data_IF_819828592831
#
_entry.id   IF_819828592831
#
_cell.length_a   1.000
_cell.length_b   1.000
_cell.length_c   1.000
_cell.angle_alpha   90.00
_cell.angle_beta   90.00
_cell.angle_gamma   90.00
#
_symmetry.space_group_name_H-M   'P 1'
#
loop_
_entity.id
_entity.type
_entity.pdbx_description
1 polymer ?
#
# COMPACT_ATOMS: atom_id res chain seq x y z
N UNK A 1 -19.89 0.23 6.95
CA UNK A 1 -18.57 -0.03 7.46
C UNK A 1 -17.98 -0.59 6.07
N UNK A 2 -18.34 -1.81 5.64
CA UNK A 2 -17.62 -2.49 4.42
C UNK A 2 -17.65 -1.59 2.97
N UNK A 3 -18.57 -0.73 3.03
CA UNK A 3 -18.82 -0.36 1.32
C UNK A 3 -17.37 0.87 1.55
N UNK A 4 -17.20 1.01 2.30
CA UNK A 4 -15.86 2.55 2.85
C UNK A 4 -14.32 1.53 2.48
N UNK A 5 -14.78 0.31 3.27
CA UNK A 5 -13.65 -0.47 3.24
C UNK A 5 -13.04 -0.99 1.49
N UNK A 6 -14.36 -1.57 1.06
CA UNK A 6 -14.25 -1.71 -0.52
C UNK A 6 -13.95 -0.82 -1.00
N UNK A 7 -14.43 0.21 -0.71
CA UNK A 7 -14.58 1.96 -1.79
C UNK A 7 -12.70 2.20 -2.05
N UNK A 8 -12.11 2.04 -0.95
CA UNK A 8 -10.60 2.20 -0.06
C UNK A 8 -9.63 1.01 -1.05
N UNK A 9 -10.18 0.01 -0.65
CA UNK A 9 -9.51 -1.16 -1.16
C UNK A 9 -9.11 -1.64 -2.25
N UNK A 10 -9.93 -1.45 -3.18
CA UNK A 10 -9.61 -1.13 -4.56
C UNK A 10 -8.21 -0.15 -5.28
N UNK A 11 -8.78 0.65 -5.15
CA UNK A 11 -7.65 1.77 -4.96
C UNK A 11 -5.84 1.33 -4.45
N UNK A 12 -6.41 0.82 -3.30
CA UNK A 12 -5.15 0.51 -3.03
C UNK A 12 -4.25 -0.97 -3.29
N UNK A 13 -4.99 -1.75 -4.01
CA UNK A 13 -5.07 -2.67 -4.44
C UNK A 13 -4.10 -2.07 -6.10
N UNK A 14 -4.76 -1.38 -6.95
CA UNK A 14 -4.48 -1.26 -8.07
C UNK A 14 -3.21 -0.24 -8.12
N UNK A 15 -3.00 0.47 -7.23
CA UNK A 15 -1.79 1.44 -7.00
C UNK A 15 -1.01 0.47 -6.61
N UNK A 16 -0.84 0.17 -5.50
CA UNK A 16 0.07 -1.61 -4.89
C UNK A 16 0.79 -2.42 -6.13
N UNK A 17 -0.02 -2.66 -6.90
CA UNK A 17 0.00 -3.38 -8.11
C UNK A 17 0.59 -3.12 -9.25
N UNK A 18 0.59 -1.99 -9.55
CA UNK A 18 0.68 -0.52 -10.55
C UNK A 18 2.58 -0.65 -10.04
N UNK A 19 2.68 0.38 -8.56
CA UNK A 19 4.25 0.07 -8.12
C UNK A 19 5.29 -0.61 -8.06
N UNK A 20 3.87 -1.96 -7.78
CA UNK A 20 5.05 -3.67 -8.33
C UNK A 20 5.51 -4.13 -9.00
N UNK A 21 4.61 -3.32 -10.33
CA UNK A 21 5.11 -3.14 -11.91
C UNK A 21 6.02 -2.83 -12.50
N UNK A 22 5.77 -1.57 -11.82
CA UNK A 22 6.98 -0.09 -12.26
C UNK A 22 8.26 -0.76 -11.32
N UNK A 23 8.27 -1.01 -10.14
CA UNK A 23 9.66 -1.48 -9.77
C UNK A 23 10.17 -2.88 -10.43
N UNK A 24 9.32 -3.80 -11.04
CA UNK A 24 9.36 -4.90 -11.91
C UNK A 24 10.65 -4.13 -13.46
N UNK A 25 9.79 -3.23 -13.80
CA UNK A 25 10.81 -2.38 -14.79
C UNK A 25 12.14 -1.84 -14.29
N UNK A 26 12.59 -1.71 -13.38
CA UNK A 26 13.70 -1.54 -12.66
C UNK A 26 14.76 -2.56 -12.73
N UNK A 27 13.94 -3.59 -12.59
CA UNK A 27 14.78 -4.95 -12.92
C UNK A 27 15.27 -4.67 -14.10
N UNK A 28 15.35 -4.37 -15.06
CA UNK A 28 15.64 -4.80 -16.99
C UNK A 28 16.75 -3.77 -16.66
N UNK A 29 17.02 -2.65 -15.56
CA UNK A 29 18.14 -1.75 -15.76
C UNK A 29 19.43 -2.05 -15.52
N UNK A 30 20.35 -2.19 -16.60
CA UNK A 30 21.70 -2.83 -16.19
C UNK A 30 22.56 -2.51 -15.32
N UNK A 31 22.14 -1.40 -14.08
CA UNK A 31 22.87 -1.52 -12.76
C UNK A 31 22.78 -1.98 -11.78
N UNK A 32 23.69 -3.09 -11.36
CA UNK A 32 23.23 -3.84 -10.33
C UNK A 32 23.12 -3.35 -9.42
N UNK A 33 22.96 -2.03 -8.74
CA UNK A 33 22.62 -1.41 -7.43
C UNK A 33 20.87 -1.11 -7.95
N UNK A 34 20.25 -1.16 -9.24
CA UNK A 34 18.69 -1.28 -9.21
C UNK A 34 18.37 -2.22 -8.89
N UNK A 35 18.86 -3.14 -9.58
CA UNK A 35 18.07 -4.62 -8.54
C UNK A 35 18.24 -4.88 -7.31
N UNK A 36 18.72 -4.38 -6.33
CA UNK A 36 19.13 -4.63 -5.03
C UNK A 36 17.81 -3.61 -4.65
N UNK A 37 17.75 -2.22 -5.21
CA UNK A 37 16.71 -1.33 -4.90
C UNK A 37 15.28 -1.71 -4.98
N UNK A 38 15.21 -2.58 -6.53
CA UNK A 38 13.73 -2.69 -6.98
C UNK A 38 13.13 -3.91 -6.21
N UNK A 39 14.16 -4.76 -5.35
CA UNK A 39 13.82 -5.68 -4.93
C UNK A 39 13.37 -5.42 -3.35
N UNK A 40 13.89 -4.20 -2.57
CA UNK A 40 13.60 -3.93 -1.79
C UNK A 40 12.39 -2.83 -1.52
N UNK A 41 12.08 -2.11 -2.95
CA UNK A 41 10.99 -1.51 -3.08
C UNK A 41 9.57 -2.55 -3.14
N UNK A 42 9.78 -3.61 -3.78
CA UNK A 42 8.49 -4.52 -4.39
C UNK A 42 8.16 -5.06 -2.85
N UNK A 43 9.22 -5.25 -1.74
CA UNK A 43 9.04 -5.94 -0.34
C UNK A 43 8.22 -5.17 0.45
N UNK A 44 8.79 -3.65 0.08
CA UNK A 44 8.22 -2.58 0.88
C UNK A 44 6.81 -2.25 0.76
N UNK A 45 6.63 -2.02 -0.38
CA UNK A 45 5.10 -1.43 -0.71
C UNK A 45 4.05 -2.79 -0.17
N UNK A 46 4.61 -4.17 -0.78
CA UNK A 46 3.93 -5.14 -0.29
C UNK A 46 3.74 -5.30 1.01
N UNK A 47 4.39 -4.94 2.44
CA UNK A 47 4.49 -4.77 3.79
C UNK A 47 3.73 -3.60 4.30
N UNK A 48 3.86 -2.60 3.37
CA UNK A 48 3.01 -1.14 3.47
C UNK A 48 1.87 -1.21 2.74
N UNK A 49 1.17 -2.25 1.90
CA UNK A 49 -0.15 -2.48 1.72
C UNK A 49 -0.92 -3.37 2.82
N UNK A 50 -0.20 -4.34 3.27
CA UNK A 50 -0.66 -5.32 4.36
C UNK A 50 -0.54 -4.16 5.60
N UNK A 51 0.34 -3.26 6.27
CA UNK A 51 0.09 -2.87 6.96
C UNK A 51 -0.99 -1.70 7.30
N UNK A 52 -1.48 -1.30 5.34
CA UNK A 52 -2.59 -0.41 5.08
C UNK A 52 -4.03 -1.11 5.92
N UNK A 53 -3.95 -2.47 5.49
CA UNK A 53 -5.27 -3.09 5.62
C UNK A 53 -5.72 -3.64 6.57
N UNK A 54 -4.26 -3.43 7.69
CA UNK A 54 -4.41 -4.07 9.19
C UNK A 54 -4.77 -2.68 9.62
N UNK A 55 -4.25 -1.53 9.71
CA UNK A 55 -4.13 -0.47 10.26
C UNK A 55 -5.16 0.45 9.78
N UNK A 56 -6.26 0.69 8.30
CA UNK A 56 -6.89 1.47 8.20
C UNK A 56 -8.55 0.93 8.82
N UNK A 57 -8.91 -0.21 9.65
CA UNK A 57 -10.28 -0.57 10.71
C UNK A 57 -9.66 0.42 11.63
N UNK A 58 -8.72 0.30 12.97
CA UNK A 58 -8.12 0.96 13.84
C UNK A 58 -8.30 2.47 13.89
N UNK A 59 -7.70 2.57 12.51
CA UNK A 59 -7.69 4.27 12.34
C UNK A 59 -9.17 5.05 12.00
N UNK A 60 -9.60 4.24 10.92
CA UNK A 60 -11.16 4.65 10.81
C UNK A 60 -12.12 4.48 12.06
N UNK A 61 -11.85 3.77 13.05
CA UNK A 61 -12.71 3.82 14.16
C UNK A 61 -12.32 4.85 15.06
N UNK A 62 -11.10 4.89 15.18
CA UNK A 62 -10.22 6.49 15.78
C UNK A 62 -10.79 7.70 15.64
N UNK A 63 -10.86 8.10 14.23
CA UNK A 63 -11.49 9.03 13.41
C UNK A 63 -12.66 9.18 13.92
N UNK A 64 -13.39 7.98 13.47
CA UNK A 64 -15.31 8.15 14.58
C UNK A 64 -15.60 8.74 15.39
N UNK A 65 -14.83 8.03 16.09
CA UNK A 65 -14.63 8.54 17.82
C UNK A 65 -14.10 9.61 17.96
N UNK A 66 -13.29 10.12 17.33
CA UNK A 66 -12.86 11.60 17.21
C UNK A 66 -14.21 12.71 16.78
N UNK A 67 -14.30 12.71 15.28
CA UNK A 67 -15.55 13.36 15.04
C UNK A 67 -17.33 13.39 16.22
N UNK A 68 -17.09 12.26 17.09
CA UNK A 68 -18.31 12.27 17.82
C UNK A 68 -18.45 12.69 19.09
N UNK A 69 -17.13 13.17 19.22
CA UNK A 69 -16.85 13.85 20.16
C UNK A 69 -16.62 15.14 20.53
N UNK A 70 -16.32 16.16 18.79
CA UNK A 70 -16.54 17.55 18.19
C UNK A 70 -18.08 17.99 18.23
#
# INVERSE_FOLDING_TARGET
MENTLVGVGRPILTTGTAATVGFSVLLLGTLPMLHGLAILLCVGVICCVLTTFLLLPPVLILGEKFKRKI
#
